data_IF_812851969593
#
_entry.id   IF_812851969593
#
_cell.length_a   1.000
_cell.length_b   1.000
_cell.length_c   1.000
_cell.angle_alpha   90.00
_cell.angle_beta   90.00
_cell.angle_gamma   90.00
#
_symmetry.space_group_name_H-M   'P 1'
#
loop_
_entity.id
_entity.type
_entity.pdbx_description
1 polymer ?
2 non-polymer ?
3 water ?
#
# COMPACT_ATOMS: atom_id res chain seq x y z
N UNK A 13 -29.56 19.57 -3.68
CA UNK A 13 -29.74 19.65 -5.19
C UNK A 13 -30.32 18.32 -5.72
N UNK A 14 -31.47 18.40 -6.42
CA UNK A 14 -32.26 17.25 -6.92
C UNK A 14 -31.43 16.32 -7.82
N UNK A 15 -30.60 16.90 -8.72
CA UNK A 15 -29.79 16.05 -9.57
C UNK A 15 -28.70 15.31 -8.80
N UNK A 16 -28.11 15.95 -7.80
CA UNK A 16 -27.08 15.34 -6.97
C UNK A 16 -27.67 14.18 -6.15
N UNK A 17 -28.85 14.43 -5.60
CA UNK A 17 -29.63 13.43 -4.86
C UNK A 17 -29.94 12.17 -5.72
N UNK A 18 -30.32 12.42 -6.98
CA UNK A 18 -30.61 11.35 -7.93
C UNK A 18 -29.40 10.50 -8.23
N UNK A 19 -28.24 11.14 -8.45
CA UNK A 19 -27.02 10.35 -8.63
C UNK A 19 -26.73 9.48 -7.43
N UNK A 20 -26.82 10.07 -6.24
CA UNK A 20 -26.51 9.32 -5.00
C UNK A 20 -27.44 8.13 -4.79
N UNK A 21 -28.73 8.32 -5.02
CA UNK A 21 -29.71 7.23 -4.93
C UNK A 21 -29.42 6.15 -5.91
N UNK A 22 -29.14 6.54 -7.14
CA UNK A 22 -28.93 5.56 -8.17
C UNK A 22 -27.71 4.70 -7.79
N UNK A 23 -26.64 5.36 -7.39
CA UNK A 23 -25.40 4.72 -6.97
C UNK A 23 -25.64 3.74 -5.81
N UNK A 24 -26.46 4.13 -4.84
CA UNK A 24 -26.83 3.24 -3.69
C UNK A 24 -27.64 2.02 -4.09
N UNK A 25 -28.66 2.23 -4.90
CA UNK A 25 -29.51 1.16 -5.31
C UNK A 25 -28.77 0.15 -6.19
N UNK A 26 -27.93 0.60 -7.12
CA UNK A 26 -27.33 -0.34 -8.06
C UNK A 26 -25.92 -0.83 -7.68
N UNK A 27 -25.31 -0.15 -6.74
CA UNK A 27 -23.87 -0.31 -6.46
C UNK A 27 -22.97 -0.10 -7.69
N UNK A 28 -23.32 0.85 -8.56
CA UNK A 28 -22.54 1.09 -9.75
C UNK A 28 -21.57 2.25 -9.48
N UNK A 29 -20.61 2.44 -10.38
CA UNK A 29 -19.70 3.58 -10.35
C UNK A 29 -20.57 4.86 -10.54
N UNK A 30 -20.29 5.93 -9.79
CA UNK A 30 -20.99 7.21 -9.94
C UNK A 30 -20.97 7.79 -11.36
N UNK A 31 -19.92 7.48 -12.15
CA UNK A 31 -19.86 7.97 -13.52
C UNK A 31 -20.92 7.24 -14.28
N UNK A 32 -21.11 5.95 -13.98
CA UNK A 32 -22.15 5.23 -14.64
C UNK A 32 -23.52 5.74 -14.20
N UNK A 33 -23.68 6.09 -12.91
CA UNK A 33 -24.95 6.73 -12.48
C UNK A 33 -25.29 7.99 -13.29
N UNK A 34 -24.30 8.87 -13.52
CA UNK A 34 -24.57 10.08 -14.33
C UNK A 34 -24.94 9.74 -15.75
N UNK A 35 -24.28 8.74 -16.36
CA UNK A 35 -24.66 8.34 -17.72
C UNK A 35 -26.06 7.81 -17.86
N UNK A 36 -26.48 6.90 -16.96
CA UNK A 36 -27.87 6.46 -17.05
C UNK A 36 -28.89 7.57 -16.79
N UNK A 37 -28.58 8.48 -15.88
CA UNK A 37 -29.50 9.58 -15.63
C UNK A 37 -29.54 10.49 -16.85
N UNK A 38 -28.38 10.81 -17.43
CA UNK A 38 -28.41 11.68 -18.61
C UNK A 38 -29.22 11.10 -19.78
N UNK A 39 -29.13 9.80 -20.01
CA UNK A 39 -29.88 9.10 -21.04
C UNK A 39 -31.38 9.01 -20.80
N UNK A 40 -31.84 9.45 -19.63
CA UNK A 40 -33.25 9.25 -19.21
C UNK A 40 -33.79 10.51 -18.58
N UNK A 41 -33.32 11.67 -19.11
CA UNK A 41 -33.71 12.98 -18.65
C UNK A 41 -33.71 13.17 -17.16
N UNK A 42 -32.72 12.52 -16.51
CA UNK A 42 -32.46 12.74 -15.07
C UNK A 42 -33.60 12.27 -14.19
N UNK A 43 -34.36 11.33 -14.70
CA UNK A 43 -35.49 10.73 -13.97
C UNK A 43 -34.97 9.33 -13.55
N UNK A 44 -34.83 9.15 -12.23
CA UNK A 44 -34.25 7.98 -11.65
C UNK A 44 -35.06 6.73 -11.97
N UNK A 45 -36.37 6.88 -12.05
CA UNK A 45 -37.19 5.74 -12.47
C UNK A 45 -36.87 5.18 -13.80
N UNK A 46 -36.89 6.03 -14.82
CA UNK A 46 -36.50 5.57 -16.11
C UNK A 46 -35.04 5.12 -16.14
N UNK A 47 -34.11 5.82 -15.47
CA UNK A 47 -32.69 5.38 -15.39
C UNK A 47 -32.52 3.95 -14.85
N UNK A 48 -33.14 3.66 -13.69
CA UNK A 48 -33.11 2.25 -13.19
C UNK A 48 -33.65 1.26 -14.17
N UNK A 49 -34.78 1.59 -14.78
CA UNK A 49 -35.38 0.72 -15.73
C UNK A 49 -34.46 0.46 -16.93
N UNK A 50 -33.85 1.53 -17.49
CA UNK A 50 -32.83 1.44 -18.56
C UNK A 50 -31.70 0.51 -18.12
N UNK A 51 -31.18 0.76 -16.91
CA UNK A 51 -30.03 0.07 -16.41
C UNK A 51 -30.26 -1.46 -16.25
N UNK A 52 -31.43 -1.82 -15.73
CA UNK A 52 -31.77 -3.26 -15.50
C UNK A 52 -32.11 -4.04 -16.71
N UNK A 53 -32.91 -3.45 -17.56
CA UNK A 53 -33.06 -3.89 -18.90
C UNK A 53 -31.70 -4.30 -19.47
N UNK A 54 -30.67 -3.46 -19.27
CA UNK A 54 -29.30 -3.73 -19.78
C UNK A 54 -28.61 -4.91 -19.08
N UNK A 55 -28.72 -4.98 -17.74
CA UNK A 55 -28.14 -6.08 -16.95
C UNK A 55 -28.61 -7.47 -17.36
N UNK A 56 -29.93 -7.63 -17.57
CA UNK A 56 -30.53 -8.87 -18.07
C UNK A 56 -29.97 -9.24 -19.46
N UNK A 57 -29.37 -10.42 -19.51
CA UNK A 57 -28.43 -10.82 -20.56
C UNK A 57 -27.14 -11.33 -19.90
N UNK A 66 -29.77 -7.61 -27.02
CA UNK A 66 -28.73 -6.90 -27.79
C UNK A 66 -27.95 -5.90 -26.92
N UNK A 67 -27.63 -6.32 -25.69
CA UNK A 67 -26.70 -5.58 -24.83
C UNK A 67 -25.24 -5.82 -25.27
N UNK A 68 -24.30 -5.39 -24.43
CA UNK A 68 -22.88 -5.52 -24.73
C UNK A 68 -22.20 -6.28 -23.63
N UNK A 69 -21.05 -6.91 -23.93
CA UNK A 69 -20.34 -7.57 -22.85
C UNK A 69 -20.01 -6.51 -21.78
N UNK A 70 -19.98 -6.92 -20.49
CA UNK A 70 -19.58 -5.91 -19.49
C UNK A 70 -18.11 -5.56 -19.72
N UNK A 71 -17.68 -4.40 -19.24
CA UNK A 71 -16.29 -4.06 -19.36
C UNK A 71 -15.46 -5.12 -18.64
N UNK A 72 -15.90 -5.44 -17.42
CA UNK A 72 -15.16 -6.31 -16.53
C UNK A 72 -15.95 -7.60 -16.35
N UNK A 73 -15.26 -8.75 -16.30
CA UNK A 73 -15.91 -10.01 -16.03
C UNK A 73 -16.78 -9.91 -14.75
N UNK A 74 -17.90 -10.63 -14.74
CA UNK A 74 -18.79 -10.65 -13.59
C UNK A 74 -18.13 -11.14 -12.30
N UNK A 75 -17.23 -12.10 -12.42
CA UNK A 75 -16.48 -12.63 -11.27
C UNK A 75 -15.75 -11.52 -10.53
N UNK A 76 -15.02 -10.68 -11.27
CA UNK A 76 -14.33 -9.54 -10.72
C UNK A 76 -15.21 -8.49 -10.06
N UNK A 77 -16.30 -8.03 -10.69
CA UNK A 77 -17.08 -6.98 -9.99
C UNK A 77 -17.73 -7.54 -8.75
N UNK A 78 -17.98 -8.84 -8.75
CA UNK A 78 -18.55 -9.50 -7.59
C UNK A 78 -17.61 -9.48 -6.41
N UNK A 79 -16.31 -9.66 -6.67
CA UNK A 79 -15.33 -9.61 -5.57
C UNK A 79 -15.42 -8.26 -4.90
N UNK A 80 -15.38 -7.20 -5.70
CA UNK A 80 -15.30 -5.85 -5.17
C UNK A 80 -16.51 -5.58 -4.29
N UNK A 81 -17.68 -5.81 -4.87
CA UNK A 81 -18.96 -5.58 -4.23
C UNK A 81 -19.13 -6.42 -2.95
N UNK A 82 -18.58 -7.64 -2.93
CA UNK A 82 -18.59 -8.48 -1.72
C UNK A 82 -17.94 -7.81 -0.48
N UNK A 83 -16.92 -6.97 -0.70
CA UNK A 83 -16.10 -6.38 0.39
C UNK A 83 -16.42 -4.94 0.68
N UNK A 84 -17.16 -4.31 -0.20
CA UNK A 84 -17.54 -2.91 -0.03
C UNK A 84 -18.38 -2.71 1.26
N UNK A 85 -18.09 -1.63 1.99
CA UNK A 85 -18.86 -1.30 3.18
C UNK A 85 -19.56 0.02 2.99
N UNK A 86 -20.89 -0.02 2.89
CA UNK A 86 -21.71 1.21 2.80
C UNK A 86 -21.36 2.02 1.55
N UNK A 87 -21.19 1.34 0.41
CA UNK A 87 -20.81 2.06 -0.83
C UNK A 87 -19.29 2.37 -0.95
N UNK A 88 -18.50 1.97 0.06
CA UNK A 88 -17.07 2.33 0.11
C UNK A 88 -16.17 1.12 0.20
N UNK A 89 -15.10 1.10 -0.58
CA UNK A 89 -14.06 0.09 -0.35
C UNK A 89 -13.02 0.76 0.57
N UNK A 90 -13.27 0.62 1.87
CA UNK A 90 -12.55 1.37 2.89
C UNK A 90 -11.62 0.42 3.66
N UNK A 91 -10.86 0.95 4.62
CA UNK A 91 -9.82 0.15 5.28
C UNK A 91 -10.33 -1.23 5.74
N UNK A 92 -11.60 -1.28 6.18
CA UNK A 92 -12.26 -2.53 6.61
C UNK A 92 -12.48 -3.53 5.48
N UNK A 93 -12.89 -3.03 4.31
CA UNK A 93 -12.97 -3.85 3.12
C UNK A 93 -11.60 -4.42 2.91
N UNK A 94 -10.59 -3.56 2.96
CA UNK A 94 -9.23 -4.01 2.56
C UNK A 94 -8.73 -5.12 3.48
N UNK A 95 -8.94 -4.94 4.79
CA UNK A 95 -8.48 -5.92 5.77
C UNK A 95 -9.20 -7.23 5.53
N UNK A 96 -10.50 -7.14 5.25
CA UNK A 96 -11.29 -8.30 4.91
C UNK A 96 -10.79 -9.00 3.64
N UNK A 97 -10.40 -8.19 2.68
CA UNK A 97 -9.96 -8.66 1.37
C UNK A 97 -8.65 -9.43 1.52
N UNK A 98 -7.68 -8.78 2.16
CA UNK A 98 -6.35 -9.37 2.31
C UNK A 98 -6.43 -10.63 3.14
N UNK A 99 -7.28 -10.59 4.16
CA UNK A 99 -7.71 -11.77 4.90
C UNK A 99 -8.00 -12.95 3.95
N UNK A 100 -8.97 -12.75 3.04
CA UNK A 100 -9.39 -13.81 2.12
C UNK A 100 -8.24 -14.31 1.29
N UNK A 101 -7.40 -13.39 0.81
CA UNK A 101 -6.23 -13.72 -0.03
C UNK A 101 -5.14 -14.52 0.70
N UNK A 102 -5.07 -14.35 2.01
CA UNK A 102 -4.20 -15.18 2.85
C UNK A 102 -3.04 -14.39 3.47
N UNK A 103 -3.28 -13.11 3.72
CA UNK A 103 -2.27 -12.23 4.28
C UNK A 103 -2.78 -11.42 5.44
N UNK A 104 -1.86 -10.72 6.08
CA UNK A 104 -2.13 -9.83 7.19
C UNK A 104 -1.86 -8.42 6.73
N UNK A 105 -2.51 -7.48 7.40
CA UNK A 105 -2.31 -6.07 7.09
C UNK A 105 -0.83 -5.66 7.13
N UNK A 106 -0.07 -6.22 8.06
CA UNK A 106 1.32 -5.79 8.19
C UNK A 106 2.30 -6.61 7.35
N UNK A 107 1.81 -7.47 6.46
CA UNK A 107 2.71 -8.24 5.61
C UNK A 107 3.37 -7.31 4.56
N UNK A 108 4.66 -7.53 4.28
CA UNK A 108 5.27 -6.95 3.06
C UNK A 108 4.50 -7.23 1.77
N UNK A 109 3.94 -8.42 1.58
CA UNK A 109 3.15 -8.65 0.35
C UNK A 109 1.95 -7.70 0.24
N UNK A 110 1.46 -7.21 1.37
CA UNK A 110 0.35 -6.28 1.38
C UNK A 110 0.74 -4.90 0.96
N UNK A 111 1.95 -4.47 1.30
CA UNK A 111 2.49 -3.29 0.68
C UNK A 111 2.55 -3.39 -0.85
N UNK A 112 2.95 -4.54 -1.36
CA UNK A 112 3.01 -4.79 -2.81
C UNK A 112 1.64 -4.69 -3.46
N UNK A 113 0.64 -5.36 -2.84
CA UNK A 113 -0.76 -5.22 -3.27
C UNK A 113 -1.20 -3.78 -3.23
N UNK A 114 -0.96 -3.09 -2.10
CA UNK A 114 -1.47 -1.74 -1.97
C UNK A 114 -0.85 -0.85 -3.01
N UNK A 115 0.43 -1.08 -3.28
CA UNK A 115 1.15 -0.30 -4.28
C UNK A 115 0.51 -0.62 -5.64
N UNK A 116 0.18 -1.88 -5.87
CA UNK A 116 -0.36 -2.34 -7.17
C UNK A 116 -1.68 -1.61 -7.43
N UNK A 117 -2.52 -1.60 -6.42
CA UNK A 117 -3.84 -0.94 -6.48
C UNK A 117 -3.84 0.58 -6.42
N UNK A 118 -2.67 1.19 -6.25
CA UNK A 118 -2.55 2.64 -6.29
C UNK A 118 -2.95 3.39 -5.03
N UNK A 119 -3.01 2.71 -3.90
CA UNK A 119 -3.21 3.43 -2.65
C UNK A 119 -2.15 4.49 -2.46
N UNK A 120 -2.61 5.66 -2.02
CA UNK A 120 -1.70 6.73 -1.65
C UNK A 120 -1.67 6.82 -0.13
N UNK A 121 -2.83 6.56 0.49
CA UNK A 121 -2.98 6.40 1.93
C UNK A 121 -4.06 5.36 2.23
N UNK A 122 -3.74 4.49 3.18
CA UNK A 122 -4.53 3.31 3.57
C UNK A 122 -5.90 3.66 4.16
N UNK A 123 -6.01 4.91 4.61
CA UNK A 123 -7.25 5.48 5.12
C UNK A 123 -8.23 5.91 4.01
N UNK A 124 -7.72 6.51 2.92
CA UNK A 124 -8.59 6.93 1.83
C UNK A 124 -9.27 5.68 1.22
N UNK A 125 -10.61 5.72 0.98
CA UNK A 125 -11.25 4.55 0.31
C UNK A 125 -10.68 4.27 -1.10
N UNK A 126 -10.68 3.01 -1.55
CA UNK A 126 -10.17 2.68 -2.90
C UNK A 126 -11.25 2.83 -3.99
N UNK A 127 -11.00 3.65 -5.01
CA UNK A 127 -12.02 3.86 -6.06
C UNK A 127 -12.39 2.54 -6.75
N UNK A 128 -13.66 2.37 -7.11
CA UNK A 128 -14.10 1.14 -7.75
C UNK A 128 -13.30 0.92 -9.06
N UNK A 129 -13.09 1.99 -9.84
CA UNK A 129 -12.39 1.86 -11.12
C UNK A 129 -10.93 1.48 -10.87
N UNK A 130 -10.34 1.93 -9.75
CA UNK A 130 -8.94 1.59 -9.42
C UNK A 130 -8.82 0.09 -9.11
N UNK A 131 -9.74 -0.46 -8.33
CA UNK A 131 -9.78 -1.91 -8.10
C UNK A 131 -9.94 -2.78 -9.38
N UNK A 132 -10.98 -2.50 -10.15
CA UNK A 132 -11.34 -3.28 -11.34
C UNK A 132 -10.24 -3.23 -12.40
N UNK A 133 -9.78 -2.02 -12.70
CA UNK A 133 -8.78 -1.82 -13.74
C UNK A 133 -7.46 -2.46 -13.43
N UNK A 134 -7.07 -2.40 -12.16
CA UNK A 134 -5.81 -3.01 -11.71
C UNK A 134 -5.81 -4.53 -11.99
N UNK A 135 -6.83 -5.20 -11.47
CA UNK A 135 -6.90 -6.63 -11.62
C UNK A 135 -7.10 -7.02 -13.08
N UNK A 136 -7.88 -6.24 -13.80
CA UNK A 136 -8.13 -6.56 -15.20
C UNK A 136 -6.80 -6.48 -16.01
N UNK A 138 -3.86 -7.02 -14.93
CA UNK A 138 -3.06 -8.16 -14.56
C UNK A 138 -3.61 -9.53 -14.99
N UNK A 139 -4.70 -9.51 -15.77
CA UNK A 139 -5.38 -10.71 -16.20
C UNK A 139 -6.04 -11.53 -15.09
N UNK A 140 -6.56 -10.89 -14.04
CA UNK A 140 -7.17 -11.57 -12.88
C UNK A 140 -8.64 -11.26 -12.74
N UNK A 141 -9.48 -12.28 -12.47
CA UNK A 141 -10.87 -12.00 -12.16
C UNK A 141 -11.37 -12.74 -10.92
N UNK A 142 -10.63 -13.74 -10.48
CA UNK A 142 -11.00 -14.54 -9.31
C UNK A 142 -10.02 -14.32 -8.17
N UNK A 143 -10.47 -14.55 -6.93
CA UNK A 143 -9.56 -14.66 -5.75
C UNK A 143 -8.30 -15.47 -6.02
N UNK A 144 -8.49 -16.60 -6.70
CA UNK A 144 -7.41 -17.53 -6.95
C UNK A 144 -6.38 -16.90 -7.88
N UNK A 145 -6.84 -16.19 -8.92
CA UNK A 145 -5.96 -15.42 -9.81
C UNK A 145 -5.16 -14.37 -9.02
N UNK A 147 -4.53 -14.23 -5.86
CA UNK A 147 -3.48 -14.96 -5.13
C UNK A 147 -2.21 -15.22 -5.96
N UNK A 148 -2.31 -15.74 -7.19
CA UNK A 148 -1.12 -16.03 -7.99
C UNK A 148 -0.35 -14.72 -8.29
N UNK A 149 -1.10 -13.64 -8.56
CA UNK A 149 -0.48 -12.35 -8.85
C UNK A 149 0.40 -11.89 -7.70
N UNK A 150 -0.16 -11.92 -6.50
CA UNK A 150 0.52 -11.42 -5.32
C UNK A 150 1.77 -12.24 -5.01
N UNK A 151 1.65 -13.55 -5.20
CA UNK A 151 2.79 -14.45 -5.07
C UNK A 151 3.91 -14.07 -6.01
N UNK A 152 3.57 -13.77 -7.27
CA UNK A 152 4.57 -13.27 -8.25
C UNK A 152 5.23 -11.89 -7.88
N UNK A 153 4.47 -10.98 -7.31
CA UNK A 153 5.04 -9.74 -6.76
C UNK A 153 5.97 -9.98 -5.61
N UNK A 154 5.62 -10.94 -4.77
CA UNK A 154 6.41 -11.28 -3.63
C UNK A 154 7.74 -11.90 -4.01
N UNK A 155 7.73 -12.69 -5.07
CA UNK A 155 8.97 -13.12 -5.75
C UNK A 155 9.79 -11.94 -6.26
N UNK A 156 9.14 -10.98 -6.91
CA UNK A 156 9.85 -9.78 -7.40
C UNK A 156 10.45 -8.94 -6.22
N UNK A 157 9.78 -8.90 -5.07
CA UNK A 157 10.35 -8.21 -3.91
C UNK A 157 11.62 -8.89 -3.42
N UNK A 158 11.68 -10.22 -3.52
CA UNK A 158 12.86 -10.94 -3.13
C UNK A 158 13.98 -10.83 -4.15
N UNK A 159 13.67 -10.58 -5.41
CA UNK A 159 14.67 -10.70 -6.48
C UNK A 159 15.10 -9.41 -7.24
N UNK A 160 14.32 -8.33 -7.17
CA UNK A 160 14.56 -7.16 -8.00
C UNK A 160 14.85 -5.98 -7.08
N UNK A 161 16.07 -5.48 -7.10
CA UNK A 161 16.42 -4.42 -6.13
C UNK A 161 15.70 -3.10 -6.36
N UNK A 162 15.49 -2.73 -7.63
CA UNK A 162 14.74 -1.52 -7.94
C UNK A 162 13.31 -1.65 -7.40
N UNK A 163 12.69 -2.80 -7.54
CA UNK A 163 11.31 -2.98 -7.04
C UNK A 163 11.33 -3.00 -5.50
N UNK A 164 12.30 -3.72 -4.92
CA UNK A 164 12.48 -3.63 -3.46
C UNK A 164 12.60 -2.19 -2.95
N UNK A 165 13.43 -1.35 -3.58
CA UNK A 165 13.56 0.02 -3.11
C UNK A 165 12.32 0.86 -3.25
N UNK A 166 11.54 0.61 -4.30
CA UNK A 166 10.29 1.34 -4.53
C UNK A 166 9.36 1.04 -3.41
N UNK A 167 9.22 -0.24 -3.10
CA UNK A 167 8.33 -0.65 -2.06
C UNK A 167 8.82 -0.16 -0.69
N UNK A 168 10.13 -0.23 -0.47
CA UNK A 168 10.68 0.27 0.82
C UNK A 168 10.32 1.76 1.02
N UNK A 169 10.56 2.57 0.01
CA UNK A 169 10.23 4.00 0.11
C UNK A 169 8.72 4.23 0.18
N UNK A 170 7.97 3.43 -0.57
CA UNK A 170 6.48 3.48 -0.53
C UNK A 170 5.94 3.24 0.86
N UNK A 171 6.60 2.34 1.59
CA UNK A 171 6.05 1.91 2.87
C UNK A 171 5.95 3.07 3.81
N UNK A 172 6.95 3.93 3.77
CA UNK A 172 6.99 5.13 4.64
C UNK A 172 5.75 6.03 4.35
N UNK A 173 5.52 6.31 3.07
CA UNK A 173 4.37 7.12 2.59
C UNK A 173 3.00 6.56 2.94
N UNK A 174 2.90 5.24 2.92
CA UNK A 174 1.70 4.57 3.41
C UNK A 174 1.55 4.53 4.94
N UNK A 175 2.62 4.36 5.73
CA UNK A 175 2.59 4.37 7.21
C UNK A 175 2.20 5.80 7.70
N UNK A 176 2.52 6.80 6.89
CA UNK A 176 2.50 8.21 7.29
C UNK A 176 1.07 8.75 7.54
N UNK A 177 0.76 9.02 8.81
CA UNK A 177 -0.59 9.52 9.21
C UNK A 177 -1.03 10.85 8.56
N UNK A 178 -2.38 11.08 8.47
CA UNK A 178 -2.90 12.34 7.92
C UNK A 178 -2.25 13.53 8.62
N UNK A 179 -1.77 14.47 7.81
CA UNK A 179 -1.11 15.67 8.33
C UNK A 179 0.01 15.38 9.33
N UNK A 180 0.99 14.60 8.88
CA UNK A 180 2.25 14.38 9.60
C UNK A 180 3.35 14.18 8.59
N UNK A 181 4.57 14.58 8.94
CA UNK A 181 5.72 14.46 8.02
C UNK A 181 6.68 13.29 8.38
N UNK A 182 6.54 12.73 9.58
CA UNK A 182 7.42 11.66 10.09
C UNK A 182 6.56 10.54 10.63
N UNK A 183 7.14 9.34 10.71
CA UNK A 183 6.49 8.20 11.34
C UNK A 183 6.98 7.99 12.74
N UNK A 184 6.20 7.27 13.52
CA UNK A 184 6.65 6.93 14.85
C UNK A 184 7.73 5.87 14.77
N UNK A 185 8.68 5.93 15.71
CA UNK A 185 9.74 4.95 15.64
C UNK A 185 9.32 3.50 15.76
N UNK A 186 8.32 3.18 16.60
CA UNK A 186 7.85 1.78 16.68
C UNK A 186 7.36 1.22 15.36
N UNK A 187 6.69 2.03 14.54
CA UNK A 187 6.20 1.51 13.26
C UNK A 187 7.41 1.40 12.32
N UNK A 188 8.40 2.28 12.47
CA UNK A 188 9.52 2.20 11.51
C UNK A 188 10.32 0.95 11.87
N UNK A 189 10.53 0.69 13.17
CA UNK A 189 11.20 -0.54 13.66
C UNK A 189 10.48 -1.82 13.22
N UNK A 190 9.15 -1.82 13.33
CA UNK A 190 8.35 -2.90 12.82
C UNK A 190 8.63 -3.21 11.31
N UNK A 191 8.70 -2.18 10.49
CA UNK A 191 8.97 -2.41 9.09
C UNK A 191 10.41 -2.72 8.76
N UNK A 192 11.37 -2.00 9.36
CA UNK A 192 12.78 -2.39 9.24
C UNK A 192 13.06 -3.90 9.51
N UNK A 193 12.41 -4.42 10.54
CA UNK A 193 12.53 -5.83 10.91
C UNK A 193 12.07 -6.74 9.73
N UNK A 194 11.10 -6.30 8.94
CA UNK A 194 10.61 -7.09 7.80
C UNK A 194 11.53 -6.88 6.62
N UNK A 195 11.83 -5.62 6.35
CA UNK A 195 12.60 -5.32 5.13
C UNK A 195 14.01 -5.82 5.16
N UNK A 196 14.64 -5.89 6.36
CA UNK A 196 16.08 -6.22 6.42
C UNK A 196 16.31 -7.70 6.82
N UNK A 197 15.35 -8.55 6.45
CA UNK A 197 15.53 -9.97 6.53
C UNK A 197 16.41 -10.40 5.35
N UNK A 198 17.33 -11.33 5.60
CA UNK A 198 18.36 -11.64 4.57
C UNK A 198 17.84 -12.31 3.26
N UNK A 199 16.59 -12.70 3.22
CA UNK A 199 15.98 -13.21 1.97
C UNK A 199 15.69 -12.08 0.97
N UNK A 200 15.78 -10.83 1.43
CA UNK A 200 15.51 -9.63 0.58
C UNK A 200 16.84 -9.11 0.09
N UNK A 201 16.80 -8.28 -0.98
CA UNK A 201 18.09 -7.96 -1.64
C UNK A 201 19.13 -7.15 -0.83
N UNK A 202 18.76 -6.48 0.27
CA UNK A 202 19.77 -5.78 1.05
C UNK A 202 20.17 -6.66 2.27
N UNK A 203 21.28 -7.36 2.13
CA UNK A 203 21.82 -8.25 3.17
C UNK A 203 22.81 -7.54 4.12
N UNK A 205 24.45 -7.46 8.50
CA UNK A 205 24.74 -8.25 9.67
C UNK A 205 23.64 -8.07 10.77
N UNK A 206 23.21 -9.17 11.41
CA UNK A 206 22.11 -9.03 12.37
C UNK A 206 22.52 -8.24 13.61
N UNK A 207 23.79 -8.28 13.97
CA UNK A 207 24.28 -7.54 15.13
C UNK A 207 24.16 -6.05 14.84
N UNK A 208 24.32 -5.65 13.56
CA UNK A 208 24.25 -4.23 13.26
C UNK A 208 22.81 -3.73 13.37
N UNK A 209 21.93 -4.46 12.74
CA UNK A 209 20.49 -4.18 12.94
C UNK A 209 20.07 -4.08 14.38
N UNK A 210 20.42 -5.04 15.21
CA UNK A 210 20.09 -5.01 16.65
C UNK A 210 20.72 -3.76 17.35
N UNK A 211 21.96 -3.45 17.00
CA UNK A 211 22.60 -2.22 17.50
C UNK A 211 21.82 -0.98 17.08
N UNK A 212 21.28 -0.94 15.86
CA UNK A 212 20.51 0.24 15.43
C UNK A 212 19.22 0.40 16.28
N UNK A 213 18.50 -0.70 16.48
CA UNK A 213 17.24 -0.64 17.27
C UNK A 213 17.52 -0.19 18.72
N UNK A 214 18.55 -0.76 19.31
CA UNK A 214 19.01 -0.39 20.64
C UNK A 214 19.43 1.09 20.73
N UNK A 215 20.12 1.60 19.71
CA UNK A 215 20.51 3.00 19.70
C UNK A 215 19.22 3.89 19.70
N UNK A 216 18.30 3.64 18.77
CA UNK A 216 17.10 4.48 18.65
C UNK A 216 16.33 4.51 19.99
N UNK A 217 16.23 3.36 20.66
CA UNK A 217 15.54 3.27 21.97
C UNK A 217 16.35 3.99 23.08
N UNK A 218 17.65 3.76 23.14
CA UNK A 218 18.50 4.46 24.11
C UNK A 218 18.37 5.96 23.98
N UNK A 219 18.46 6.46 22.75
CA UNK A 219 18.40 7.90 22.49
C UNK A 219 17.01 8.47 22.65
N UNK A 220 16.03 7.59 22.74
CA UNK A 220 14.62 7.94 22.89
C UNK A 220 14.10 8.69 21.67
N UNK A 221 14.52 8.26 20.47
CA UNK A 221 14.09 8.91 19.25
C UNK A 221 12.64 8.45 19.01
N UNK A 222 11.74 9.41 18.81
CA UNK A 222 10.31 9.15 18.79
C UNK A 222 9.77 9.11 17.36
N UNK A 223 10.44 9.78 16.43
CA UNK A 223 9.96 9.82 15.04
C UNK A 223 11.11 9.62 14.04
N UNK A 224 10.75 9.23 12.82
CA UNK A 224 11.72 9.03 11.76
C UNK A 224 11.19 9.84 10.61
N UNK A 225 12.07 10.64 10.03
CA UNK A 225 11.79 11.47 8.89
C UNK A 225 11.98 10.72 7.59
N UNK A 226 11.47 11.27 6.51
CA UNK A 226 11.62 10.64 5.19
C UNK A 226 13.09 10.55 4.74
N UNK A 227 13.86 11.62 4.90
CA UNK A 227 15.34 11.54 4.74
C UNK A 227 16.03 10.39 5.49
N UNK A 228 15.82 10.27 6.77
CA UNK A 228 16.41 9.17 7.51
C UNK A 228 15.98 7.78 7.00
N UNK A 229 14.70 7.67 6.65
CA UNK A 229 14.19 6.38 6.23
C UNK A 229 14.91 5.99 4.98
N UNK A 230 15.01 6.96 4.06
CA UNK A 230 15.62 6.66 2.78
C UNK A 230 17.13 6.42 2.88
N UNK A 232 18.89 5.37 5.45
CA UNK A 232 19.24 4.12 6.14
C UNK A 232 19.39 2.94 5.22
N UNK A 233 18.58 2.86 4.17
CA UNK A 233 18.73 1.78 3.19
C UNK A 233 20.08 1.92 2.48
N UNK A 234 20.43 3.14 2.16
CA UNK A 234 21.71 3.32 1.51
C UNK A 234 22.90 3.02 2.46
N UNK A 235 22.82 3.45 3.75
CA UNK A 235 23.84 3.23 4.76
C UNK A 235 24.10 1.70 4.97
N UNK A 236 23.01 0.91 5.11
CA UNK A 236 23.17 -0.56 5.29
C UNK A 236 23.74 -1.27 4.05
N UNK A 237 23.40 -0.83 2.84
CA UNK A 237 24.01 -1.39 1.64
C UNK A 237 25.55 -1.04 1.54
N UNK A 238 25.92 0.19 1.92
CA UNK A 238 27.33 0.61 2.01
C UNK A 238 28.17 0.00 3.13
N UNK A 239 27.59 -0.10 4.33
CA UNK A 239 28.32 -0.57 5.50
C UNK A 239 27.46 -1.61 6.20
N UNK A 240 27.48 -2.83 5.70
CA UNK A 240 26.62 -3.93 6.19
C UNK A 240 27.05 -4.60 7.49
N UNK A 241 28.19 -4.24 8.06
CA UNK A 241 28.65 -4.80 9.36
C UNK A 241 29.15 -3.68 10.25
N UNK A 242 29.11 -3.89 11.57
CA UNK A 242 29.67 -2.99 12.56
C UNK A 242 31.18 -2.74 12.31
N UNK A 243 31.94 -3.82 12.05
CA UNK A 243 33.37 -3.63 11.73
C UNK A 243 33.61 -2.82 10.46
N UNK A 244 32.74 -2.91 9.47
CA UNK A 244 32.92 -2.05 8.29
C UNK A 244 32.61 -0.59 8.60
N UNK A 245 31.68 -0.35 9.54
CA UNK A 245 31.38 1.04 9.98
C UNK A 245 32.60 1.57 10.72
N UNK A 246 33.03 0.84 11.74
CA UNK A 246 34.14 1.32 12.59
C UNK A 246 35.33 1.57 11.72
N UNK A 247 35.57 0.66 10.79
CA UNK A 247 36.72 0.75 9.88
C UNK A 247 36.68 1.90 8.86
N UNK A 248 35.57 2.05 8.16
CA UNK A 248 35.51 2.85 6.94
C UNK A 248 34.62 4.13 6.96
N UNK A 249 33.79 4.29 7.98
CA UNK A 249 32.72 5.31 7.95
C UNK A 249 33.36 6.67 8.02
N UNK A 250 32.87 7.58 7.17
CA UNK A 250 33.34 8.96 7.00
C UNK A 250 32.30 9.89 7.58
N UNK A 251 32.59 10.46 8.73
CA UNK A 251 31.67 11.36 9.43
C UNK A 251 31.54 12.76 8.79
N UNK A 252 32.37 13.02 7.77
CA UNK A 252 32.24 14.25 6.98
C UNK A 252 31.54 14.06 5.63
N UNK A 253 30.98 12.87 5.41
CA UNK A 253 30.13 12.56 4.25
C UNK A 253 28.76 13.16 4.46
N UNK A 254 27.82 12.91 3.55
CA UNK A 254 26.55 13.55 3.57
C UNK A 254 25.49 12.81 4.35
N UNK A 255 25.90 11.94 5.26
CA UNK A 255 24.92 11.28 6.13
C UNK A 255 24.19 12.18 7.10
N UNK A 256 22.90 11.87 7.37
CA UNK A 256 22.10 12.57 8.38
C UNK A 256 22.81 12.50 9.70
N UNK A 257 22.52 13.47 10.56
CA UNK A 257 23.07 13.52 11.87
C UNK A 257 22.84 12.25 12.70
N UNK A 258 21.64 11.70 12.63
CA UNK A 258 21.35 10.56 13.45
C UNK A 258 22.25 9.33 13.10
N UNK A 259 22.72 9.28 11.87
CA UNK A 259 23.63 8.18 11.43
C UNK A 259 25.01 8.50 11.99
N UNK A 260 25.43 9.78 11.95
CA UNK A 260 26.67 10.15 12.61
C UNK A 260 26.68 9.81 14.09
N UNK A 261 25.56 10.05 14.79
CA UNK A 261 25.45 9.84 16.21
C UNK A 261 25.52 8.32 16.47
N UNK A 262 24.94 7.56 15.54
CA UNK A 262 24.94 6.06 15.64
C UNK A 262 26.38 5.57 15.57
N UNK A 263 27.11 6.02 14.56
CA UNK A 263 28.60 5.81 14.51
C UNK A 263 29.38 6.10 15.79
N UNK A 264 29.11 7.23 16.43
CA UNK A 264 29.80 7.63 17.67
C UNK A 264 29.49 6.69 18.78
N UNK A 265 28.24 6.28 18.84
CA UNK A 265 27.81 5.30 19.81
C UNK A 265 28.41 3.91 19.50
N UNK A 266 28.50 3.48 18.23
CA UNK A 266 29.20 2.23 17.94
C UNK A 266 30.68 2.34 18.31
N UNK A 267 31.31 3.46 17.95
CA UNK A 267 32.72 3.55 18.30
C UNK A 267 32.99 3.63 19.83
N UNK A 268 32.02 4.16 20.58
CA UNK A 268 32.06 4.23 22.03
C UNK A 268 31.87 2.86 22.69
N UNK A 269 31.17 1.98 21.97
CA UNK A 269 30.74 0.68 22.48
C UNK A 269 31.75 -0.41 22.22
N UNK A 270 32.98 -0.03 21.91
CA UNK A 270 34.04 -1.04 21.87
C UNK A 270 35.20 -0.78 22.86
#
# INVERSE_FOLDING_TARGET
AMSNNKIKRKDASPEQEAIESFTSLTKCDPKVSRKYLQRNHWNINYALNDYYDKEIGTFTDEVSTVAHPPVYPKELTQVFEHYINNNLFDIDSLVKFIEELGYNLEDLATLCLAHLLGYKKLEEPLKREDFLSTWFXQGCSTISDXQECIKTLDVKLHEDLQYFTQIYNYAFNLILDPNRKDIDTDEGIQYWKLFFQPEYPVRXEPDLLEAWFRFLRDEGKTTISKDTWRXLLLFFKRYPTIQKIISDYDETAAWPFIIDEFYECLQDQQ
#
